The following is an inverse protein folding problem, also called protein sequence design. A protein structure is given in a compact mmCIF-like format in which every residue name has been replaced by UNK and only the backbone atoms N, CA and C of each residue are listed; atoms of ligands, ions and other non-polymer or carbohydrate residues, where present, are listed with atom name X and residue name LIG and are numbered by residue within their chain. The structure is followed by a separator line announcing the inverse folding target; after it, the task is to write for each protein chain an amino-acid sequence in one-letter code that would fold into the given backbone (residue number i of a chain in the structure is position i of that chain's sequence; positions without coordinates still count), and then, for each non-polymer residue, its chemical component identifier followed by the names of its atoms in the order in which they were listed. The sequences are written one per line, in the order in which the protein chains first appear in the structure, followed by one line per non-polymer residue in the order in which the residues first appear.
data_IF_404359615582
#
_entry.id   IF_404359615582
#
_cell.length_a   1.000
_cell.length_b   1.000
_cell.length_c   1.000
_cell.angle_alpha   90.00
_cell.angle_beta   90.00
_cell.angle_gamma   90.00
#
_symmetry.space_group_name_H-M   'P 1'
#
loop_
_entity.id
_entity.type
_entity.pdbx_description
1 polymer ?
#
# COMPACT_ATOMS: atom_id res chain seq x y z
N UNK A 1 8.33 18.28 -25.52
CA UNK A 1 7.07 18.22 -24.90
C UNK A 1 6.39 17.10 -23.79
N UNK A 2 6.34 18.17 -22.64
CA UNK A 2 5.79 17.36 -21.53
C UNK A 2 4.23 17.27 -21.56
N UNK A 3 4.00 15.74 -21.49
CA UNK A 3 2.15 15.25 -21.57
C UNK A 3 2.44 14.71 -20.46
N UNK A 4 1.13 15.03 -19.67
CA UNK A 4 0.24 13.79 -18.36
C UNK A 4 -0.11 12.61 -19.29
N UNK A 5 -0.84 12.52 -20.62
CA UNK A 5 -1.14 11.28 -21.32
C UNK A 5 -0.26 10.27 -21.51
N UNK A 6 -0.45 9.05 -21.88
CA UNK A 6 0.36 8.15 -21.99
C UNK A 6 0.75 7.80 -23.63
N UNK A 7 0.38 8.64 -24.58
CA UNK A 7 0.45 8.87 -25.84
C UNK A 7 2.26 9.40 -26.04
N UNK A 8 2.86 8.53 -26.73
CA UNK A 8 4.34 8.72 -27.25
C UNK A 8 4.60 9.40 -28.28
N UNK A 9 4.25 10.76 -28.47
CA UNK A 9 4.75 10.59 -30.40
C UNK A 9 5.84 10.35 -30.43
N UNK A 10 6.18 10.02 -31.63
CA UNK A 10 7.58 9.42 -32.37
C UNK A 10 8.40 10.83 -32.34
N UNK A 11 9.81 10.57 -31.95
CA UNK A 11 10.85 11.81 -32.55
C UNK A 11 10.81 12.57 -33.27
N UNK A 12 10.76 13.58 -33.95
CA UNK A 12 10.65 14.40 -34.98
C UNK A 12 11.48 15.71 -34.63
N UNK A 13 12.36 15.07 -35.50
CA UNK A 13 13.73 16.03 -36.48
C UNK A 13 13.07 17.51 -36.91
N UNK A 14 13.19 18.72 -36.90
CA UNK A 14 13.15 19.64 -37.65
C UNK A 14 14.33 20.37 -37.80
N UNK A 15 14.44 20.92 -38.99
CA UNK A 15 15.33 22.36 -39.18
C UNK A 15 14.62 23.84 -38.77
N UNK A 16 15.17 24.68 -38.76
CA UNK A 16 14.49 25.88 -38.63
C UNK A 16 16.04 26.69 -38.75
N UNK A 17 15.87 27.53 -40.06
CA UNK A 17 16.53 28.39 -40.17
C UNK A 17 15.91 30.07 -39.81
N UNK A 18 17.07 30.66 -39.23
CA UNK A 18 17.28 31.76 -38.48
C UNK A 18 18.08 32.46 -38.76
N UNK A 19 18.10 33.48 -39.14
CA UNK A 19 19.54 34.56 -39.17
C UNK A 19 20.59 34.12 -40.14
N UNK A 20 20.03 33.53 -41.31
CA UNK A 20 21.08 32.70 -42.27
C UNK A 20 21.90 31.63 -41.55
N UNK A 21 21.38 31.14 -40.44
CA UNK A 21 22.24 30.17 -39.99
C UNK A 21 21.12 29.00 -39.66
N UNK A 22 20.81 27.36 -39.82
CA UNK A 22 20.60 26.64 -39.91
C UNK A 22 20.77 25.64 -38.64
N UNK A 23 19.67 25.48 -37.93
CA UNK A 23 19.43 24.61 -36.19
C UNK A 23 18.41 23.58 -36.32
N UNK A 24 19.41 22.42 -36.31
CA UNK A 24 17.90 20.94 -35.53
C UNK A 24 17.71 21.64 -34.14
N UNK A 25 16.14 21.11 -34.26
CA UNK A 25 15.50 21.11 -33.40
C UNK A 25 14.98 19.28 -33.34
N UNK A 26 15.54 18.88 -32.48
CA UNK A 26 14.87 17.46 -32.14
C UNK A 26 13.66 17.43 -30.94
N UNK A 27 13.12 16.99 -30.95
CA UNK A 27 11.28 17.22 -30.53
C UNK A 27 11.59 15.34 -29.64
N UNK A 28 11.62 16.04 -28.21
CA UNK A 28 11.26 14.87 -27.59
C UNK A 28 10.03 14.38 -26.91
N UNK A 29 9.31 13.50 -26.50
CA UNK A 29 8.00 13.39 -25.82
C UNK A 29 8.85 13.26 -24.87
N UNK A 30 8.20 13.31 -23.45
CA UNK A 30 8.58 13.15 -22.12
C UNK A 30 6.63 12.53 -21.77
N UNK A 31 6.38 11.24 -21.23
CA UNK A 31 4.66 11.03 -20.63
C UNK A 31 4.75 10.76 -19.49
N UNK A 32 3.95 10.61 -19.15
CA UNK A 32 3.53 10.24 -18.05
C UNK A 32 4.20 8.96 -17.27
N UNK A 33 4.52 7.72 -17.91
CA UNK A 33 4.99 6.86 -18.16
C UNK A 33 6.60 6.92 -17.43
N UNK A 34 7.32 7.88 -17.96
CA UNK A 34 8.80 8.70 -18.34
C UNK A 34 8.65 9.61 -16.72
N UNK A 35 7.96 9.95 -16.32
CA UNK A 35 7.82 10.95 -15.49
C UNK A 35 7.78 10.35 -13.91
N UNK A 36 6.61 8.92 -13.95
CA UNK A 36 6.64 8.46 -12.97
C UNK A 36 7.69 8.14 -12.23
N UNK A 37 8.38 7.31 -12.50
CA UNK A 37 9.84 7.18 -11.55
C UNK A 37 10.46 8.42 -11.06
N UNK A 38 10.06 9.54 -11.46
CA UNK A 38 10.84 10.55 -10.47
C UNK A 38 10.09 10.81 -9.59
N UNK A 39 8.59 11.17 -9.30
CA UNK A 39 7.36 11.67 -8.58
C UNK A 39 6.97 10.54 -7.43
N UNK A 40 6.89 9.22 -8.21
CA UNK A 40 6.59 8.69 -6.91
C UNK A 40 8.15 7.59 -6.32
N UNK A 41 7.71 7.07 -5.10
CA UNK A 41 8.30 6.41 -4.25
C UNK A 41 8.18 4.43 -5.13
N UNK A 42 9.14 4.47 -5.95
CA UNK A 42 9.38 3.36 -6.68
C UNK A 42 9.99 1.89 -6.07
N UNK A 43 9.65 1.30 -5.56
CA UNK A 43 10.89 0.54 -5.16
C UNK A 43 12.83 0.54 -5.86
N UNK A 44 13.65 0.84 -5.04
CA UNK A 44 14.85 1.07 -5.37
C UNK A 44 15.19 -0.26 -5.75
N UNK A 45 16.11 -0.74 -6.85
CA UNK A 45 17.06 -1.64 -7.09
C UNK A 45 18.02 -1.66 -6.15
N UNK A 46 17.94 -2.18 -4.88
CA UNK A 46 18.81 -2.38 -3.61
C UNK A 46 19.51 -3.47 -3.96
N UNK A 47 21.14 -3.28 -3.55
CA UNK A 47 22.12 -4.06 -3.22
C UNK A 47 22.42 -4.47 -1.69
N UNK A 48 22.57 -5.96 -1.71
CA UNK A 48 23.26 -6.23 -0.08
C UNK A 48 23.92 -7.35 -0.04
N UNK A 49 24.83 -7.54 0.48
CA UNK A 49 26.01 -8.40 0.50
C UNK A 49 26.06 -9.21 2.15
N UNK A 50 25.77 -10.26 2.34
CA UNK A 50 26.07 -10.55 3.60
C UNK A 50 27.28 -12.66 3.54
N UNK A 51 27.64 -12.35 4.75
CA UNK A 51 27.90 -13.58 5.34
C UNK A 51 27.44 -14.75 5.76
N UNK A 52 27.39 -15.77 6.31
CA UNK A 52 26.81 -16.63 7.47
C UNK A 52 27.65 -18.08 7.83
N UNK A 53 27.04 -18.74 8.43
CA UNK A 53 27.45 -20.03 8.44
C UNK A 53 26.35 -20.84 7.99
N UNK A 54 27.32 -21.71 7.10
CA UNK A 54 26.98 -22.81 6.16
C UNK A 54 25.76 -24.02 6.26
N UNK A 55 25.63 -23.91 8.12
CA UNK A 55 24.73 -24.60 8.82
C UNK A 55 23.60 -23.76 9.19
N UNK A 56 23.53 -22.51 8.88
CA UNK A 56 22.97 -21.89 9.02
C UNK A 56 22.16 -21.37 7.79
N UNK A 57 22.16 -22.04 6.46
CA UNK A 57 21.50 -22.26 5.29
C UNK A 57 20.98 -23.06 5.06
N UNK A 58 19.74 -23.22 4.23
CA UNK A 58 19.15 -24.45 3.92
C UNK A 58 18.53 -23.79 2.11
N UNK A 59 19.11 -24.69 1.07
CA UNK A 59 18.40 -24.43 -0.06
C UNK A 59 17.73 -25.60 -0.57
N UNK A 60 16.21 -24.66 -1.26
CA UNK A 60 15.72 -25.52 -1.78
C UNK A 60 14.93 -24.75 -3.40
N UNK A 61 15.21 -26.03 -4.11
CA UNK A 61 15.18 -25.69 -5.80
C UNK A 61 13.51 -26.32 -5.62
N UNK A 62 13.12 -25.61 -7.00
CA UNK A 62 11.36 -26.34 -7.57
C UNK A 62 11.51 -27.56 -8.14
N UNK A 63 12.64 -27.52 -8.97
CA UNK A 63 12.85 -28.96 -9.68
C UNK A 63 14.69 -28.55 -10.38
N UNK A 64 15.18 -29.23 -10.54
CA UNK A 64 16.69 -29.38 -11.33
C UNK A 64 16.74 -28.36 -12.49
N UNK A 65 15.85 -28.25 -13.30
CA UNK A 65 15.79 -27.23 -14.59
C UNK A 65 15.67 -26.02 -14.06
N UNK A 66 15.11 -26.03 -12.92
CA UNK A 66 14.48 -24.35 -12.35
C UNK A 66 16.46 -23.79 -11.89
N UNK A 67 15.83 -22.40 -12.67
CA UNK A 67 17.12 -21.28 -12.24
C UNK A 67 16.96 -20.60 -11.08
N UNK A 68 15.74 -20.30 -10.75
CA UNK A 68 14.78 -20.08 -9.28
C UNK A 68 15.50 -20.29 -7.93
N UNK A 69 16.51 -20.33 -7.15
CA UNK A 69 16.69 -20.65 -5.61
C UNK A 69 16.00 -20.21 -5.03
N UNK A 70 15.89 -20.45 -3.70
CA UNK A 70 14.96 -20.46 -2.46
C UNK A 70 16.12 -20.30 -1.92
N UNK A 71 16.36 -19.98 -0.02
CA UNK A 71 17.23 -19.78 0.83
C UNK A 71 15.86 -19.80 1.87
N UNK A 72 16.56 -20.62 3.25
CA UNK A 72 15.93 -20.30 4.63
C UNK A 72 17.31 -20.23 4.97
N UNK A 73 17.84 -19.22 5.76
CA UNK A 73 18.79 -18.44 6.33
C UNK A 73 18.47 -18.22 7.72
N UNK A 74 19.46 -18.38 8.83
CA UNK A 74 19.30 -17.82 10.20
C UNK A 74 20.32 -16.61 10.01
N UNK A 75 20.06 -15.28 9.98
CA UNK A 75 20.92 -14.31 10.96
C UNK A 75 20.79 -13.88 11.92
N UNK A 76 21.92 -12.90 12.35
CA UNK A 76 21.85 -12.22 13.40
C UNK A 76 20.71 -10.70 12.92
N UNK A 77 20.03 -10.53 13.92
CA UNK A 77 19.82 -8.85 13.86
C UNK A 77 20.41 -7.65 13.51
N UNK A 78 21.88 -7.69 14.13
CA UNK A 78 23.23 -6.77 13.79
C UNK A 78 22.92 -7.08 12.44
N UNK A 79 23.10 -8.34 11.30
CA UNK A 79 23.65 -8.50 9.97
C UNK A 79 22.36 -8.08 9.15
N UNK A 80 21.27 -8.47 9.34
CA UNK A 80 20.00 -8.25 9.42
C UNK A 80 19.46 -6.80 8.92
N UNK A 81 19.58 -5.51 10.39
CA UNK A 81 19.95 -4.37 9.96
C UNK A 81 21.21 -3.47 9.41
N UNK A 82 21.94 -4.40 9.55
CA UNK A 82 22.99 -4.02 8.43
C UNK A 82 23.04 -4.31 6.62
N UNK A 83 22.11 -5.05 6.09
CA UNK A 83 21.67 -5.07 5.18
C UNK A 83 20.34 -4.72 4.50
N UNK A 84 20.04 -3.81 5.47
CA UNK A 84 18.35 -3.12 5.41
C UNK A 84 18.43 -1.58 5.71
N UNK A 85 19.63 -1.34 5.95
CA UNK A 85 19.96 0.07 6.20
C UNK A 85 19.78 0.84 5.29
N UNK A 86 19.47 2.29 5.13
CA UNK A 86 19.84 2.98 3.79
C UNK A 86 20.97 3.55 3.37
N UNK A 87 21.98 3.29 4.15
CA UNK A 87 23.64 3.61 3.75
C UNK A 87 23.78 2.18 2.66
N UNK A 88 24.29 2.40 1.39
CA UNK A 88 24.28 1.58 0.39
C UNK A 88 26.20 0.87 1.00
N UNK A 89 26.63 1.79 1.34
CA UNK A 89 28.52 1.36 1.40
C UNK A 89 28.34 -0.02 2.96
N UNK A 90 27.43 0.31 3.72
CA UNK A 90 27.47 -0.92 4.47
C UNK A 90 26.60 -1.94 4.20
N UNK A 91 25.55 -1.43 3.47
CA UNK A 91 24.58 -2.96 2.57
C UNK A 91 25.65 -4.14 2.07
N UNK A 92 26.53 -3.32 1.20
CA UNK A 92 27.86 -4.22 0.41
C UNK A 92 28.77 -4.26 0.83
N UNK A 93 29.64 -4.10 2.20
CA UNK A 93 30.64 -4.40 2.95
C UNK A 93 30.22 -5.52 4.01
N UNK A 94 30.83 -6.25 3.76
CA UNK A 94 30.89 -7.66 4.83
C UNK A 94 31.52 -7.01 5.97
N UNK A 95 31.25 -6.70 6.95
CA UNK A 95 32.03 -6.34 8.14
C UNK A 95 31.39 -7.19 9.45
N UNK A 96 32.08 -7.18 10.73
CA UNK A 96 31.62 -8.30 11.80
C UNK A 96 31.97 -7.17 12.84
N UNK A 97 32.15 -5.66 12.43
CA UNK A 97 31.71 -4.55 12.99
C UNK A 97 30.97 -4.24 12.83
N UNK A 98 29.76 -3.96 14.28
CA UNK A 98 28.17 -3.82 13.96
C UNK A 98 28.26 -2.24 14.82
N UNK A 99 29.20 -1.72 15.61
CA UNK A 99 29.28 -1.03 16.02
C UNK A 99 28.45 0.53 15.63
N UNK A 100 28.57 0.67 13.94
CA UNK A 100 27.98 1.90 13.51
C UNK A 100 26.75 1.68 13.16
N UNK A 101 25.97 0.73 13.57
CA UNK A 101 24.52 0.32 13.59
C UNK A 101 23.83 1.32 14.05
N UNK A 102 23.96 1.80 15.37
CA UNK A 102 23.42 2.64 16.08
C UNK A 102 22.62 3.85 15.68
N UNK A 103 22.89 5.01 14.37
CA UNK A 103 22.35 5.66 13.93
C UNK A 103 21.96 5.34 12.66
N UNK A 104 22.07 4.20 11.94
CA UNK A 104 21.17 3.90 10.44
C UNK A 104 19.94 3.78 11.02
N UNK A 105 19.06 3.69 9.46
CA UNK A 105 18.02 4.25 9.10
C UNK A 105 17.47 2.54 8.70
N UNK A 106 16.45 2.42 8.38
CA UNK A 106 15.64 1.42 7.84
C UNK A 106 15.80 2.38 6.58
N UNK A 107 15.49 1.37 5.25
CA UNK A 107 15.48 1.90 3.38
C UNK A 107 14.36 1.49 3.71
N UNK A 108 13.09 2.62 3.73
CA UNK A 108 11.92 2.47 3.29
C UNK A 108 11.33 1.80 2.27
N UNK A 109 12.10 2.14 1.05
CA UNK A 109 11.67 1.45 0.16
C UNK A 109 11.97 -0.07 -0.10
N UNK A 110 12.40 -0.41 0.76
CA UNK A 110 12.32 -2.18 1.00
C UNK A 110 11.16 -2.72 1.16
N UNK A 111 10.03 -2.05 2.06
CA UNK A 111 9.24 -2.27 2.37
C UNK A 111 7.82 -1.99 1.73
N UNK A 112 8.50 -1.70 0.04
CA UNK A 112 7.07 -0.88 -0.62
C UNK A 112 6.01 -2.43 -1.07
N UNK A 113 6.41 -3.76 -1.38
CA UNK A 113 5.87 -4.73 -1.31
C UNK A 113 5.12 -5.37 -0.47
N UNK A 114 5.51 -4.34 0.92
CA UNK A 114 4.80 -4.87 2.06
C UNK A 114 3.20 -4.76 2.32
N UNK A 115 2.36 -5.74 2.51
CA UNK A 115 1.18 -5.11 2.37
C UNK A 115 0.46 -4.49 3.41
N UNK A 116 1.14 -4.29 4.69
CA UNK A 116 1.26 -3.55 6.03
C UNK A 116 2.18 -2.49 5.84
N UNK A 117 1.25 -1.25 6.43
CA UNK A 117 2.05 -0.31 7.16
C UNK A 117 2.02 -0.30 8.39
N UNK A 118 3.00 0.27 8.80
CA UNK A 118 3.34 0.13 10.63
C UNK A 118 2.41 0.73 10.96
N UNK A 119 1.68 -0.55 12.21
CA UNK A 119 0.37 -0.33 12.64
C UNK A 119 1.04 -0.11 14.45
N UNK A 120 1.86 0.90 14.21
CA UNK A 120 2.58 1.43 15.47
C UNK A 120 2.75 0.76 16.61
N UNK A 121 2.34 1.41 17.62
CA UNK A 121 2.52 0.65 19.27
C UNK A 121 1.80 -0.71 19.50
N UNK A 122 1.65 -1.32 18.80
CA UNK A 122 0.87 -2.45 19.02
C UNK A 122 1.62 -3.08 20.31
N UNK A 123 0.89 -4.12 20.72
CA UNK A 123 1.37 -5.37 21.86
C UNK A 123 2.62 -6.43 21.23
N UNK A 124 2.10 -6.31 19.95
CA UNK A 124 3.28 -7.64 19.29
C UNK A 124 4.56 -6.68 18.94
N UNK A 125 4.69 -5.43 18.94
CA UNK A 125 5.51 -4.50 18.61
C UNK A 125 6.50 -4.66 19.83
N UNK A 126 5.60 -4.21 21.06
CA UNK A 126 6.34 -4.60 22.37
C UNK A 126 7.09 -5.76 22.81
N UNK A 127 6.39 -6.28 22.26
CA UNK A 127 7.09 -7.96 22.64
C UNK A 127 8.40 -8.43 22.01
N UNK A 128 8.33 -7.59 21.09
CA UNK A 128 9.47 -8.02 19.47
C UNK A 128 10.50 -7.13 20.46
N UNK A 129 10.68 -6.00 20.55
CA UNK A 129 11.68 -4.76 21.94
C UNK A 129 11.80 -5.77 22.63
N UNK A 130 10.98 -5.96 23.65
CA UNK A 130 11.25 -6.54 25.01
C UNK A 130 11.91 -8.10 24.45
N UNK A 131 11.83 -9.30 23.75
CA UNK A 131 12.19 -10.06 23.45
C UNK A 131 14.10 -10.39 23.54
N UNK A 132 14.30 -9.04 22.77
CA UNK A 132 15.46 -8.77 22.42
C UNK A 132 15.76 -8.40 23.42
N UNK A 133 15.39 -7.33 24.59
CA UNK A 133 15.62 -7.08 25.85
C UNK A 133 16.34 -7.77 26.56
N UNK A 134 15.45 -8.91 26.96
CA UNK A 134 15.07 -9.50 27.77
C UNK A 134 16.11 -11.18 27.40
N UNK A 135 15.42 -11.96 26.11
CA UNK A 135 15.70 -13.07 26.33
C UNK A 135 16.15 -12.85 24.56
N UNK A 136 17.43 -12.21 24.26
CA UNK A 136 17.65 -12.18 22.41
C UNK A 136 18.06 -13.58 21.58
N UNK A 137 18.60 -14.92 22.68
CA UNK A 137 18.80 -15.97 22.52
C UNK A 137 17.50 -16.52 22.20
N UNK A 138 15.79 -16.96 22.67
CA UNK A 138 15.41 -16.93 22.20
C UNK A 138 14.51 -16.49 21.11
N UNK A 139 14.73 -15.12 20.45
CA UNK A 139 14.09 -14.54 19.44
C UNK A 139 13.94 -15.12 18.12
N UNK A 140 14.80 -16.14 17.79
CA UNK A 140 14.27 -17.36 16.52
C UNK A 140 13.26 -17.94 17.04
N UNK A 141 13.19 -18.39 17.99
CA UNK A 141 11.72 -19.13 18.23
C UNK A 141 10.24 -18.11 18.40
N UNK A 142 10.43 -17.30 19.02
CA UNK A 142 9.37 -16.35 19.44
C UNK A 142 8.90 -15.59 17.80
N UNK A 143 9.39 -15.76 16.94
CA UNK A 143 9.44 -14.88 15.54
C UNK A 143 9.27 -15.30 14.48
N UNK A 144 8.40 -15.09 14.00
CA UNK A 144 7.90 -15.79 12.40
C UNK A 144 9.04 -15.74 11.38
N UNK A 145 9.56 -14.80 11.33
CA UNK A 145 10.86 -14.60 10.62
C UNK A 145 10.61 -13.31 9.47
N UNK A 146 11.36 -13.39 8.71
CA UNK A 146 11.11 -12.28 7.64
C UNK A 146 10.97 -13.09 5.61
N UNK A 147 10.13 -12.59 5.10
CA UNK A 147 10.13 -12.88 4.06
C UNK A 147 10.48 -12.20 2.66
N UNK A 148 11.96 -12.23 1.62
CA UNK A 148 12.31 -11.40 0.88
C UNK A 148 12.57 -11.79 -0.41
N UNK A 149 11.99 -11.03 -1.44
CA UNK A 149 12.21 -11.36 -2.94
C UNK A 149 13.03 -10.75 -3.10
N UNK A 150 14.35 -11.33 -4.08
CA UNK A 150 15.64 -10.81 -4.68
C UNK A 150 15.04 -10.78 -6.70
N UNK A 151 15.17 -9.76 -7.26
CA UNK A 151 15.32 -10.22 -8.62
C UNK A 151 16.72 -10.87 -9.09
N UNK A 152 17.90 -10.93 -8.46
CA UNK A 152 18.69 -12.28 -8.48
C UNK A 152 19.64 -12.05 -7.16
N UNK A 153 19.97 -13.66 -6.83
CA UNK A 153 20.68 -14.44 -6.14
C UNK A 153 21.72 -14.63 -6.77
N UNK A 154 23.32 -13.92 -5.48
CA UNK A 154 24.32 -15.14 -6.19
C UNK A 154 24.62 -15.36 -4.79
N UNK A 155 24.88 -16.59 -4.30
CA UNK A 155 25.09 -17.60 -3.33
C UNK A 155 25.76 -18.73 -3.50
N UNK A 156 26.58 -18.78 -2.48
CA UNK A 156 27.42 -20.44 -2.66
C UNK A 156 27.94 -19.94 -1.28
N UNK A 157 29.29 -20.97 -1.80
CA UNK A 157 29.70 -21.83 0.07
C UNK A 157 31.31 -21.17 -0.48
N UNK A 158 31.78 -20.44 0.50
CA UNK A 158 33.63 -19.61 1.15
C UNK A 158 34.22 -20.78 2.25
N UNK A 159 34.97 -20.34 1.86
CA UNK A 159 36.15 -20.77 3.40
C UNK A 159 36.04 -22.20 3.63
N UNK A 160 36.29 -22.93 2.17
CA UNK A 160 36.55 -24.89 2.40
C UNK A 160 34.83 -24.78 2.84
N UNK A 161 33.60 -24.84 2.32
CA UNK A 161 32.48 -24.71 2.68
C UNK A 161 32.09 -24.28 4.34
N UNK A 162 32.53 -23.82 5.44
CA UNK A 162 32.51 -23.00 6.78
C UNK A 162 31.61 -22.05 6.58
N UNK A 163 31.60 -21.29 5.33
CA UNK A 163 30.91 -20.17 5.22
C UNK A 163 30.12 -19.50 4.22
N UNK A 164 28.96 -19.12 4.21
CA UNK A 164 27.98 -19.03 2.81
C UNK A 164 28.33 -17.74 3.15
N UNK A 165 28.41 -17.01 1.91
CA UNK A 165 28.24 -15.96 0.94
C UNK A 165 26.90 -15.75 0.06
N UNK A 166 26.36 -14.66 0.54
CA UNK A 166 25.00 -14.22 -0.07
C UNK A 166 25.08 -12.59 -0.45
N UNK A 167 24.89 -12.66 -2.25
CA UNK A 167 24.55 -11.36 -2.78
C UNK A 167 23.38 -11.41 -2.97
N UNK A 168 22.49 -10.45 -2.66
CA UNK A 168 20.95 -10.28 -3.50
C UNK A 168 20.81 -8.82 -4.08
N UNK A 169 20.31 -8.42 -5.24
CA UNK A 169 20.12 -7.72 -6.19
C UNK A 169 18.44 -7.94 -6.26
N UNK A 170 18.34 -6.18 -6.14
CA UNK A 170 16.48 -5.90 -6.38
C UNK A 170 15.91 -6.84 -5.61
N UNK A 171 16.20 -6.52 -4.06
CA UNK A 171 15.31 -7.47 -2.96
C UNK A 171 14.00 -6.24 -2.58
N UNK A 172 12.97 -6.96 -2.08
CA UNK A 172 11.34 -6.78 -1.48
C UNK A 172 11.37 -7.16 -0.29
N UNK A 173 11.31 -6.75 0.96
CA UNK A 173 10.92 -7.54 2.29
C UNK A 173 9.09 -7.35 2.08
N UNK A 174 8.64 -8.73 1.74
CA UNK A 174 7.52 -8.80 1.50
C UNK A 174 6.62 -9.34 2.92
N UNK A 175 6.96 -9.77 3.14
CA UNK A 175 6.66 -10.12 5.26
C UNK A 175 7.92 -9.96 6.02
N UNK A 176 7.08 -9.42 7.20
CA UNK A 176 7.92 -9.01 8.35
C UNK A 176 8.30 -7.91 8.84
N UNK A 177 7.84 -6.88 8.18
CA UNK A 177 7.69 -5.22 8.03
C UNK A 177 8.05 -4.85 9.41
N UNK A 178 6.88 -5.58 10.31
CA UNK A 178 6.58 -4.89 11.84
C UNK A 178 7.71 -5.55 12.36
N UNK A 179 7.88 -6.06 12.12
CA UNK A 179 9.46 -7.09 12.99
C UNK A 179 10.40 -6.25 12.99
N UNK A 180 10.58 -5.76 11.36
CA UNK A 180 11.98 -5.37 10.95
C UNK A 180 11.70 -3.90 11.56
N UNK A 181 10.75 -2.78 11.29
CA UNK A 181 10.50 -1.49 11.91
C UNK A 181 10.89 -1.47 13.62
N UNK A 182 10.47 -2.95 14.57
CA UNK A 182 10.27 -2.92 15.90
C UNK A 182 12.27 -3.31 16.05
N UNK A 183 12.88 -4.02 15.08
CA UNK A 183 14.37 -4.19 15.47
C UNK A 183 14.86 -2.75 15.69
N UNK A 184 14.68 -1.84 14.18
CA UNK A 184 15.46 -0.90 14.37
C UNK A 184 15.06 0.19 15.41
N UNK A 185 13.61 0.44 15.86
CA UNK A 185 13.19 0.99 17.27
C UNK A 185 13.92 0.28 18.48
N UNK A 186 14.85 -0.74 18.33
CA UNK A 186 15.34 -1.69 19.49
C UNK A 186 16.55 -0.68 19.61
N UNK A 187 17.15 -1.00 17.80
CA UNK A 187 18.41 -0.43 17.49
C UNK A 187 18.58 0.98 17.70
N UNK A 188 17.93 1.76 17.85
CA UNK A 188 18.03 3.41 17.77
C UNK A 188 17.67 4.13 19.27
N UNK A 189 17.26 3.51 19.62
CA UNK A 189 16.63 3.68 21.61
C UNK A 189 17.14 2.72 22.51
N UNK A 190 17.65 1.44 22.62
CA UNK A 190 18.67 0.36 23.06
C UNK A 190 19.46 0.06 22.55
N UNK A 191 20.19 0.83 21.97
CA UNK A 191 21.79 -0.29 20.96
C UNK A 191 22.40 -0.88 22.22
N UNK A 192 22.39 -2.26 21.57
CA UNK A 192 23.27 -3.40 22.45
C UNK A 192 23.47 -4.13 21.57
N UNK A 193 25.11 -3.95 21.14
CA UNK A 193 25.70 -4.91 20.19
C UNK A 193 25.80 -6.32 20.34
N UNK A 194 25.69 -6.73 21.37
CA UNK A 194 25.97 -8.28 21.78
C UNK A 194 24.53 -9.18 21.51
N UNK A 195 23.53 -8.12 22.21
CA UNK A 195 22.12 -8.34 21.85
C UNK A 195 21.77 -8.56 20.71
N UNK A 196 22.19 -7.52 19.64
CA UNK A 196 21.58 -7.83 17.98
C UNK A 196 22.70 -9.39 17.41
N UNK A 197 23.63 -9.02 18.18
CA UNK A 197 24.85 -10.14 17.14
C UNK A 197 24.04 -11.67 18.20
N UNK A 198 23.44 -11.52 19.09
CA UNK A 198 22.91 -13.37 19.78
C UNK A 198 21.55 -13.45 19.29
N UNK A 199 20.52 -11.96 19.12
CA UNK A 199 19.40 -12.68 18.73
C UNK A 199 19.60 -12.95 16.88
N UNK A 200 18.77 -14.12 16.70
CA UNK A 200 18.72 -14.84 15.39
C UNK A 200 17.66 -14.68 14.51
N UNK A 201 17.12 -14.42 13.75
CA UNK A 201 15.97 -14.90 12.82
C UNK A 201 15.84 -15.72 11.70
N UNK A 202 15.08 -16.34 11.12
CA UNK A 202 14.95 -16.80 9.98
C UNK A 202 14.22 -16.05 8.60
N UNK A 203 15.51 -16.11 7.80
CA UNK A 203 15.21 -15.36 6.46
C UNK A 203 15.03 -16.23 5.15
N UNK A 204 13.57 -16.02 4.85
CA UNK A 204 13.18 -16.93 3.76
C UNK A 204 13.12 -15.97 2.83
N UNK A 205 14.05 -16.42 1.55
CA UNK A 205 14.86 -15.64 0.62
C UNK A 205 14.28 -16.27 -1.11
N UNK A 206 13.58 -15.47 -1.61
CA UNK A 206 13.37 -15.97 -2.80
C UNK A 206 13.75 -15.13 -3.92
N UNK A 207 14.69 -16.08 -5.26
CA UNK A 207 14.79 -15.52 -6.25
C UNK A 207 13.44 -14.95 -7.47
N UNK A 208 13.07 -14.41 -7.90
CA UNK A 208 11.97 -13.99 -8.18
C UNK A 208 12.46 -13.37 -9.98
N UNK A 209 13.43 -13.16 -10.34
CA UNK A 209 14.05 -13.16 -11.69
C UNK A 209 12.88 -11.75 -12.55
N UNK A 210 12.14 -10.79 -11.80
CA UNK A 210 11.62 -9.80 -11.93
C UNK A 210 10.14 -10.42 -12.37
N UNK A 211 10.42 -11.94 -12.10
CA UNK A 211 8.42 -12.07 -12.18
C UNK A 211 7.28 -11.49 -11.36
N UNK A 212 6.99 -10.28 -11.38
CA UNK A 212 5.82 -9.90 -10.50
C UNK A 212 4.76 -10.83 -10.44
N UNK A 213 4.24 -11.70 -11.06
CA UNK A 213 3.32 -12.77 -10.63
C UNK A 213 3.69 -13.25 -9.43
N UNK A 214 4.71 -14.06 -9.71
CA UNK A 214 5.29 -15.39 -8.26
C UNK A 214 6.23 -13.84 -7.02
N UNK A 215 6.40 -12.81 -7.51
CA UNK A 215 6.45 -12.07 -6.21
C UNK A 215 5.25 -11.93 -5.48
N UNK A 216 4.21 -11.03 -6.53
CA UNK A 216 3.14 -11.16 -5.48
C UNK A 216 1.94 -12.36 -5.09
N UNK A 217 2.38 -13.10 -5.53
CA UNK A 217 2.11 -14.55 -4.88
C UNK A 217 2.65 -14.97 -4.11
N UNK A 218 4.16 -14.96 -3.92
CA UNK A 218 4.67 -15.12 -2.60
C UNK A 218 4.33 -14.11 -1.57
N UNK A 219 4.24 -13.01 -1.61
CA UNK A 219 3.75 -11.82 -0.91
C UNK A 219 2.28 -12.27 -0.62
N UNK A 220 0.87 -12.87 -1.41
CA UNK A 220 -0.50 -12.68 -0.62
C UNK A 220 0.06 -14.47 -0.03
N UNK A 221 0.55 -15.37 -0.59
CA UNK A 221 0.33 -16.57 0.34
C UNK A 221 1.45 -16.60 1.90
N UNK A 222 2.38 -15.66 1.71
CA UNK A 222 3.08 -15.50 3.29
C UNK A 222 2.47 -15.21 3.93
N UNK A 223 1.36 -13.56 3.46
CA UNK A 223 0.68 -13.23 3.96
C UNK A 223 -0.76 -13.84 4.41
N UNK A 224 -1.04 -14.00 3.77
CA UNK A 224 -2.18 -14.50 4.32
C UNK A 224 -2.72 -15.95 5.52
N UNK A 225 -1.70 -16.66 5.74
CA UNK A 225 -1.34 -17.23 7.14
C UNK A 225 -1.31 -16.25 7.82
N UNK A 226 -1.62 -14.52 8.25
CA UNK A 226 -1.33 -14.28 9.48
C UNK A 226 -2.62 -13.26 9.04
N UNK A 227 -3.85 -13.78 8.93
CA UNK A 227 -5.12 -13.26 8.30
C UNK A 227 -5.31 -11.69 8.14
N UNK A 228 -4.78 -11.36 7.10
CA UNK A 228 -4.43 -10.00 6.34
C UNK A 228 -5.59 -10.10 5.50
N UNK A 229 -6.16 -9.64 5.41
CA UNK A 229 -7.66 -8.81 5.14
C UNK A 229 -7.37 -8.77 3.63
N UNK A 230 -8.62 -8.78 2.24
CA UNK A 230 -8.66 -8.48 1.08
C UNK A 230 -7.92 -7.54 0.85
N UNK A 231 -8.55 -6.13 1.85
CA UNK A 231 -8.07 -4.61 1.35
C UNK A 231 -6.63 -4.70 1.77
N UNK A 232 -5.99 -5.54 2.57
CA UNK A 232 -4.60 -4.78 2.88
C UNK A 232 -3.81 -6.15 1.50
N UNK A 233 -4.20 -6.88 1.03
CA UNK A 233 -3.91 -7.10 -0.80
C UNK A 233 -3.99 -6.63 -1.47
N UNK A 234 -4.99 -5.92 -1.62
CA UNK A 234 -5.21 -4.76 -2.73
C UNK A 234 -4.85 -3.65 -2.68
N UNK A 235 -4.13 -3.79 -1.37
CA UNK A 235 -2.97 -2.52 -1.57
C UNK A 235 -2.37 -1.73 -2.01
N UNK A 236 -1.77 -3.24 -2.08
CA UNK A 236 -0.39 -3.10 -3.09
C UNK A 236 -0.72 -2.93 -4.79
N UNK A 237 -1.84 -2.82 -5.26
CA UNK A 237 -2.26 -3.03 -6.40
C UNK A 237 -1.66 -1.96 -7.25
N UNK A 238 -1.19 -1.78 -8.34
CA UNK A 238 -0.61 -0.59 -9.38
C UNK A 238 -1.01 0.27 -9.26
N UNK A 239 -2.71 0.11 -9.60
CA UNK A 239 -4.36 1.42 -9.97
C UNK A 239 -4.10 1.93 -8.55
N UNK A 240 -4.14 1.02 -7.37
CA UNK A 240 -4.47 1.57 -5.95
C UNK A 240 -2.69 2.85 -5.47
N UNK A 241 -1.76 2.55 -5.90
CA UNK A 241 -0.73 3.31 -6.22
C UNK A 241 -1.29 4.96 -7.36
N UNK A 242 -1.75 4.12 -8.62
CA UNK A 242 -1.72 5.27 -9.30
C UNK A 242 -2.66 6.45 -8.51
N UNK A 243 -3.61 5.49 -7.85
CA UNK A 243 -4.95 6.70 -6.86
C UNK A 243 -3.63 7.56 -5.75
N UNK A 244 -2.93 6.74 -4.88
CA UNK A 244 -2.62 7.47 -4.24
C UNK A 244 -1.85 8.46 -5.01
N UNK A 245 -1.09 8.51 -5.42
CA UNK A 245 0.13 9.77 -6.11
C UNK A 245 -0.81 10.39 -6.78
N UNK A 246 -1.73 10.16 -7.52
CA UNK A 246 -3.01 11.25 -8.09
C UNK A 246 -3.46 11.90 -6.95
N UNK A 247 -3.89 11.64 -5.97
CA UNK A 247 -4.68 12.30 -4.75
C UNK A 247 -3.83 13.34 -3.91
N UNK A 248 -2.20 12.79 -3.72
CA UNK A 248 -1.27 13.04 -3.10
C UNK A 248 -1.00 14.56 -3.58
N UNK A 249 -0.96 14.51 -5.15
CA UNK A 249 -0.74 15.61 -5.67
C UNK A 249 -2.40 16.90 -5.61
N UNK A 250 -3.23 16.62 -5.42
CA UNK A 250 -4.26 17.11 -5.09
C UNK A 250 -4.60 17.67 -3.06
N UNK A 251 -3.72 17.35 -2.99
CA UNK A 251 -3.43 17.59 -1.39
C UNK A 251 -4.31 16.63 -0.36
N UNK A 252 -5.24 15.76 -0.94
CA UNK A 252 -5.22 14.42 0.05
C UNK A 252 -4.74 13.43 -0.01
N UNK A 253 -4.39 13.22 1.67
CA UNK A 253 -3.78 11.91 1.78
C UNK A 253 -4.63 10.68 1.88
N UNK A 254 -4.38 9.61 0.52
CA UNK A 254 -4.81 8.76 0.70
C UNK A 254 -4.14 7.61 1.19
N UNK A 255 -5.10 6.97 2.35
CA UNK A 255 -4.62 6.11 3.50
C UNK A 255 -4.71 4.69 2.53
N UNK A 256 -3.88 4.03 1.95
CA UNK A 256 -3.90 2.59 1.39
C UNK A 256 -3.73 1.46 2.23
N UNK A 257 -2.52 1.77 3.33
CA UNK A 257 -2.17 1.07 4.08
C UNK A 257 -2.93 0.87 5.37
N UNK A 258 -2.82 0.11 6.29
CA UNK A 258 -3.60 -0.02 7.98
C UNK A 258 -2.23 0.86 8.93
N UNK A 259 -2.43 1.74 9.39
CA UNK A 259 -1.40 2.80 9.94
C UNK A 259 -0.20 3.60 8.99
N UNK A 260 -0.77 3.40 8.47
CA UNK A 260 -0.55 4.70 7.14
C UNK A 260 -1.02 6.19 8.23
N UNK A 261 0.34 7.22 8.47
CA UNK A 261 0.28 8.20 9.20
C UNK A 261 0.63 9.19 7.70
N UNK A 262 0.93 8.74 6.99
CA UNK A 262 1.37 9.95 5.71
C UNK A 262 2.96 10.32 6.16
N UNK A 263 3.04 11.34 5.01
CA UNK A 263 4.88 11.81 5.24
C UNK A 263 4.44 12.97 6.53
N UNK A 264 5.75 12.80 7.37
CA UNK A 264 5.89 13.57 8.89
C UNK A 264 6.02 15.18 8.22
N UNK A 265 6.60 15.45 7.43
CA UNK A 265 7.08 17.12 6.93
C UNK A 265 5.55 17.18 6.10
N UNK A 266 4.23 16.71 5.65
CA UNK A 266 3.66 17.16 5.38
C UNK A 266 2.02 17.16 5.81
N UNK A 267 1.48 18.37 5.81
CA UNK A 267 -0.39 18.58 6.48
C UNK A 267 -1.12 18.90 5.31
N UNK A 268 -1.70 17.14 5.38
CA UNK A 268 -2.32 17.33 4.36
C UNK A 268 -3.66 17.84 4.55
N UNK A 269 -4.37 18.79 3.61
CA UNK A 269 -6.32 18.88 4.51
C UNK A 269 -6.78 18.11 4.47
N UNK A 270 -6.68 17.20 3.36
CA UNK A 270 -7.84 15.82 3.93
C UNK A 270 -7.38 14.59 3.25
N UNK A 271 -7.65 13.83 4.80
CA UNK A 271 -7.62 12.28 4.25
C UNK A 271 -8.71 11.28 4.42
N UNK A 272 -8.56 10.41 3.25
CA UNK A 272 -9.45 9.51 3.33
C UNK A 272 -8.57 8.11 3.20
N UNK A 273 -9.54 6.87 3.69
CA UNK A 273 -9.23 5.55 3.51
C UNK A 273 -9.58 4.55 2.13
N UNK A 274 -8.69 3.76 1.90
CA UNK A 274 -9.08 3.15 0.99
C UNK A 274 -9.80 2.32 0.49
N UNK A 275 -10.87 2.00 1.95
CA UNK A 275 -11.90 1.62 2.17
C UNK A 275 -13.03 2.65 1.57
N UNK A 276 -12.69 3.94 2.44
CA UNK A 276 -13.68 4.94 2.22
C UNK A 276 -14.35 5.22 0.65
N UNK A 277 -12.94 5.26 0.22
CA UNK A 277 -12.91 5.50 -1.53
C UNK A 277 -13.49 3.91 -1.92
N UNK A 278 -13.18 3.24 -1.80
CA UNK A 278 -14.63 2.02 -2.16
C UNK A 278 -15.80 2.22 -2.11
N UNK A 279 -16.51 2.79 -1.00
CA UNK A 279 -17.28 2.99 -0.70
C UNK A 279 -18.27 3.70 -1.61
N UNK A 280 -17.45 4.90 -1.42
CA UNK A 280 -18.17 6.10 -2.19
C UNK A 280 -18.36 6.17 -3.80
N UNK A 281 -17.00 5.28 -4.41
CA UNK A 281 -17.50 4.80 -5.54
C UNK A 281 -18.56 3.69 -5.83
N UNK A 282 -18.44 2.84 -5.13
CA UNK A 282 -19.64 1.90 -4.68
C UNK A 282 -21.22 2.06 -4.78
N UNK A 283 -21.13 3.12 -4.13
CA UNK A 283 -22.37 4.07 -3.89
C UNK A 283 -22.57 4.76 -5.12
N UNK A 284 -21.79 5.68 -6.04
CA UNK A 284 -22.23 5.82 -7.12
C UNK A 284 -22.47 5.27 -8.01
N UNK A 285 -22.13 4.15 -8.42
CA UNK A 285 -22.72 2.76 -8.77
C UNK A 285 -23.55 2.21 -8.57
N UNK A 286 -24.47 2.65 -7.61
CA UNK A 286 -25.83 2.15 -7.26
C UNK A 286 -25.85 1.49 -6.14
N UNK A 287 -24.93 1.06 -5.52
CA UNK A 287 -25.37 0.00 -4.13
C UNK A 287 -24.61 0.82 -3.02
N UNK A 288 -25.69 1.85 -2.70
CA UNK A 288 -25.13 2.29 -1.23
C UNK A 288 -25.40 0.97 -0.43
N UNK A 289 -26.28 0.58 0.01
CA UNK A 289 -26.56 -0.95 0.95
C UNK A 289 -25.17 -1.44 0.88
N UNK A 290 -25.34 -1.87 -0.22
CA UNK A 290 -24.03 -3.23 -0.04
C UNK A 290 -22.80 -2.26 0.38
N UNK A 291 -22.27 -0.77 -0.41
CA UNK A 291 -21.33 -0.11 0.44
C UNK A 291 -21.40 -0.17 1.72
N UNK A 292 -22.28 -0.14 2.53
CA UNK A 292 -22.33 0.14 4.34
C UNK A 292 -22.15 -1.37 4.91
N UNK A 293 -22.62 -2.41 3.95
CA UNK A 293 -22.70 -3.65 4.65
C UNK A 293 -21.90 -5.03 4.18
N UNK A 294 -21.39 -4.69 2.84
CA UNK A 294 -20.76 -5.67 2.34
C UNK A 294 -19.05 -5.19 2.06
N UNK A 295 -18.43 -4.87 3.59
CA UNK A 295 -17.46 -4.11 3.54
C UNK A 295 -15.95 -4.91 2.96
N UNK A 296 -16.20 -6.34 3.41
CA UNK A 296 -15.27 -6.82 2.99
C UNK A 296 -15.78 -7.57 1.55
N UNK A 297 -16.20 -7.78 1.06
CA UNK A 297 -16.70 -7.84 -0.42
C UNK A 297 -16.27 -6.60 -1.55
N UNK A 298 -16.13 -5.75 -1.06
CA UNK A 298 -15.38 -4.31 -1.86
C UNK A 298 -14.27 -4.64 -2.38
N UNK A 299 -13.72 -5.84 -1.62
CA UNK A 299 -12.24 -6.07 -1.51
C UNK A 299 -11.69 -7.33 -2.18
N UNK A 300 -13.00 -8.22 -2.55
CA UNK A 300 -12.89 -9.50 -3.35
C UNK A 300 -13.57 -9.00 -4.25
N UNK A 301 -15.30 -9.68 -4.30
CA UNK A 301 -16.27 -9.88 -5.40
C UNK A 301 -16.46 -8.58 -6.53
N UNK A 302 -16.52 -7.31 -5.63
CA UNK A 302 -16.62 -6.49 -6.27
C UNK A 302 -15.31 -5.13 -6.85
N UNK A 303 -14.29 -5.85 -6.51
CA UNK A 303 -13.43 -4.79 -6.56
C UNK A 303 -12.71 -4.51 -7.72
N UNK A 304 -13.06 -5.44 -9.04
CA UNK A 304 -12.71 -5.00 -10.04
C UNK A 304 -14.03 -3.98 -10.53
N UNK A 305 -15.28 -4.07 -10.31
CA UNK A 305 -16.36 -3.42 -10.51
C UNK A 305 -15.59 -1.67 -10.01
N UNK A 306 -15.42 -1.81 -8.84
CA UNK A 306 -15.04 -0.68 -8.56
C UNK A 306 -13.62 -0.07 -8.88
N UNK A 307 -12.80 -0.30 -9.02
CA UNK A 307 -11.73 0.00 -9.65
C UNK A 307 -11.27 -0.84 -10.82
N UNK A 308 -11.42 -0.03 -11.83
CA UNK A 308 -11.46 -0.21 -13.22
C UNK A 308 -10.91 1.29 -13.69
N UNK A 309 -10.31 0.86 -14.97
CA UNK A 309 -9.45 2.32 -15.40
C UNK A 309 -10.88 2.79 -16.20
N UNK A 310 -11.47 1.54 -16.83
CA UNK A 310 -12.53 2.01 -18.32
C UNK A 310 -13.69 2.67 -17.31
N UNK A 311 -13.97 1.99 -15.88
CA UNK A 311 -15.48 2.65 -15.18
C UNK A 311 -15.16 4.33 -14.76
N UNK A 312 -13.71 4.48 -14.39
CA UNK A 312 -13.43 5.34 -13.42
C UNK A 312 -12.30 6.87 -13.54
N UNK A 313 -12.36 7.66 -14.12
CA UNK A 313 -11.24 8.57 -14.25
C UNK A 313 -10.82 9.25 -13.28
N UNK A 314 -9.89 9.35 -13.00
CA UNK A 314 -8.83 10.18 -12.08
C UNK A 314 -10.02 11.23 -11.37
N UNK A 315 -10.28 12.16 -12.26
CA UNK A 315 -10.69 13.47 -12.12
C UNK A 315 -12.24 13.07 -11.89
N UNK A 316 -13.03 11.65 -12.32
CA UNK A 316 -14.02 11.76 -11.55
C UNK A 316 -14.09 10.90 -10.64
N UNK A 317 -12.97 10.62 -9.84
CA UNK A 317 -12.46 10.09 -8.41
C UNK A 317 -12.41 11.05 -7.91
N UNK A 318 -11.84 12.47 -7.79
CA UNK A 318 -11.59 13.29 -7.52
C UNK A 318 -12.70 13.87 -7.14
N UNK A 319 -13.50 14.53 -8.13
CA UNK A 319 -15.07 14.75 -7.96
C UNK A 319 -15.90 14.21 -6.99
N UNK A 320 -15.88 12.77 -6.88
CA UNK A 320 -16.72 12.51 -6.17
C UNK A 320 -16.18 12.15 -4.93
N UNK A 321 -14.90 11.75 -4.46
CA UNK A 321 -14.18 12.59 -2.86
C UNK A 321 -14.30 13.44 -2.53
N UNK A 322 -14.26 14.33 -3.47
CA UNK A 322 -14.56 16.67 -2.90
C UNK A 322 -15.60 16.59 -2.43
N UNK A 323 -17.14 15.87 -3.18
CA UNK A 323 -18.51 15.43 -3.14
C UNK A 323 -19.05 15.64 -1.93
N UNK A 324 -18.17 13.76 -1.78
CA UNK A 324 -18.01 13.29 -0.09
C UNK A 324 -18.10 14.30 1.08
N UNK A 325 -16.90 14.89 1.03
CA UNK A 325 -16.32 15.75 2.07
C UNK A 325 -17.48 16.61 2.09
N UNK A 326 -17.90 17.81 0.95
CA UNK A 326 -18.66 18.54 0.56
C UNK A 326 -20.24 18.05 1.66
N UNK A 327 -20.89 16.78 1.37
CA UNK A 327 -21.58 16.60 1.88
C UNK A 327 -21.27 16.20 3.50
N UNK A 328 -20.27 15.61 3.94
CA UNK A 328 -19.91 15.71 5.57
C UNK A 328 -20.10 17.27 6.26
N UNK A 329 -19.73 18.76 5.67
CA UNK A 329 -19.77 20.18 6.19
C UNK A 329 -20.97 19.97 5.54
N UNK A 330 -21.75 20.09 4.67
CA UNK A 330 -23.52 20.25 4.89
C UNK A 330 -23.99 19.81 5.70
N UNK A 331 -23.39 18.31 6.40
CA UNK A 331 -24.32 18.02 7.49
C UNK A 331 -24.37 18.51 9.20
N UNK A 332 -23.08 19.06 8.84
CA UNK A 332 -22.66 19.58 9.99
C UNK A 332 -23.14 20.98 10.52
N UNK A 333 -23.80 22.07 8.99
CA UNK A 333 -24.96 22.79 8.77
C UNK A 333 -26.11 22.89 9.55
N UNK A 334 -26.29 22.09 8.92
CA UNK A 334 -27.88 21.17 8.95
C UNK A 334 -28.50 21.30 10.66
N UNK A 335 -29.51 19.96 10.38
CA UNK A 335 -29.86 20.22 12.20
C UNK A 335 -30.22 18.96 12.27
N UNK A 336 -29.57 18.26 10.84
CA UNK A 336 -30.11 16.57 11.07
C UNK A 336 -28.62 16.09 11.62
N UNK A 337 -28.30 15.17 12.22
CA UNK A 337 -27.33 13.96 12.65
C UNK A 337 -26.60 12.93 11.22
N UNK A 338 -25.73 13.75 11.16
CA UNK A 338 -24.89 12.82 10.08
C UNK A 338 -24.16 11.77 10.30
N UNK A 339 -24.03 10.82 9.60
CA UNK A 339 -23.04 9.80 9.89
C UNK A 339 -22.58 8.78 8.15
N UNK A 340 -22.01 8.38 8.34
CA UNK A 340 -21.06 7.55 7.63
C UNK A 340 -22.20 6.96 6.08
N UNK A 341 -23.30 6.43 7.04
CA UNK A 341 -24.31 5.29 5.99
C UNK A 341 -24.97 6.74 5.09
N UNK A 342 -25.25 7.58 5.81
CA UNK A 342 -26.07 8.78 5.06
C UNK A 342 -25.21 9.40 3.96
N UNK A 343 -24.05 9.61 4.45
CA UNK A 343 -23.33 10.61 3.06
C UNK A 343 -23.13 9.28 2.42
N UNK A 344 -22.91 8.27 2.10
CA UNK A 344 -23.63 7.56 0.89
C UNK A 344 -24.51 7.33 -0.05
N UNK A 345 -25.50 7.21 0.96
CA UNK A 345 -26.76 7.75 -0.17
C UNK A 345 -26.96 9.05 -0.75
N UNK A 346 -26.37 10.45 0.35
CA UNK A 346 -26.66 11.39 -1.04
C UNK A 346 -25.81 11.48 -1.48
N UNK A 347 -24.55 10.95 -1.94
CA UNK A 347 -23.58 10.51 -3.04
C UNK A 347 -25.16 9.86 -3.86
N UNK A 348 -25.39 8.70 -3.33
CA UNK A 348 -26.48 7.73 -4.54
C UNK A 348 -27.44 8.98 -5.10
N UNK A 349 -27.85 9.83 -4.21
CA UNK A 349 -29.48 10.42 -4.64
C UNK A 349 -28.68 11.29 -5.55
N UNK A 350 -28.02 12.04 -5.40
CA UNK A 350 -26.80 13.11 -6.33
C UNK A 350 -26.37 12.40 -7.87
N UNK A 351 -26.36 11.14 -7.41
CA UNK A 351 -26.22 10.75 -8.70
C UNK A 351 -27.28 10.06 -9.56
N UNK A 352 -28.64 9.68 -9.15
CA UNK A 352 -29.79 9.69 -9.79
C UNK A 352 -30.16 11.22 -9.89
N UNK A 353 -30.38 12.09 -9.38
CA UNK A 353 -30.86 13.38 -9.33
C UNK A 353 -29.78 14.98 -9.37
N UNK A 354 -28.71 14.65 -10.69
CA UNK A 354 -27.95 15.74 -10.76
C UNK A 354 -28.35 17.03 -10.46
N UNK A 355 -29.96 17.42 -10.97
CA UNK A 355 -29.48 18.82 -10.83
C UNK A 355 -30.14 19.12 -9.74
N UNK A 356 -30.63 18.41 -8.32
CA UNK A 356 -30.65 18.83 -6.84
C UNK A 356 -29.23 19.45 -6.65
N UNK A 357 -29.09 20.32 -5.38
CA UNK A 357 -28.48 20.83 -4.79
C UNK A 357 -27.79 19.74 -4.03
N UNK A 358 -26.75 19.41 -3.03
CA UNK A 358 -26.28 18.30 -2.40
C UNK A 358 -27.48 18.87 -0.86
N UNK A 359 -27.95 19.95 -0.44
CA UNK A 359 -28.58 20.38 0.74
C UNK A 359 -30.13 19.80 -0.07
N UNK A 360 -30.68 20.10 -0.65
CA UNK A 360 -31.93 19.43 -1.08
C UNK A 360 -31.61 17.34 -1.57
N UNK A 361 -30.51 17.16 -1.85
CA UNK A 361 -30.38 15.68 -1.34
C UNK A 361 -30.08 14.98 0.12
N UNK A 362 -30.23 16.27 0.43
CA UNK A 362 -30.13 15.60 2.24
C UNK A 362 -31.28 15.95 2.61
N UNK A 363 -31.92 16.45 2.15
CA UNK A 363 -33.27 16.97 2.95
C UNK A 363 -34.20 15.75 2.20
N UNK A 364 -34.00 15.08 0.99
CA UNK A 364 -34.68 14.18 0.54
C UNK A 364 -34.51 12.71 1.35
N UNK A 365 -33.22 12.42 1.76
CA UNK A 365 -32.60 11.21 2.45
C UNK A 365 -33.48 11.53 3.72
N UNK A 366 -33.41 12.55 4.28
CA UNK A 366 -33.75 12.77 5.79
C UNK A 366 -35.63 12.60 5.61
N UNK A 367 -36.18 12.93 4.84
CA UNK A 367 -37.63 12.47 4.54
C UNK A 367 -37.55 10.91 4.28
N UNK A 368 -37.14 10.60 3.13
CA UNK A 368 -37.14 8.91 2.76
C UNK A 368 -36.73 8.26 4.05
N UNK A 369 -36.03 8.62 5.10
CA UNK A 369 -35.47 7.60 6.32
C UNK A 369 -36.63 7.28 7.15
N UNK A 370 -37.36 8.61 7.32
CA UNK A 370 -38.69 8.85 8.00
C UNK A 370 -39.59 8.22 7.55
N UNK A 371 -39.99 8.82 6.64
CA UNK A 371 -41.00 7.48 5.89
C UNK A 371 -41.41 5.91 5.56
N UNK A 372 -39.85 5.67 5.11
CA UNK A 372 -39.64 4.49 4.97
C UNK A 372 -39.82 3.08 6.36
N UNK A 373 -41.13 2.43 5.95
CA UNK A 373 -41.81 1.59 7.31
C UNK A 373 -41.92 2.57 8.70
N UNK A 374 -42.54 3.48 8.58
CA UNK A 374 -42.45 4.54 9.22
C UNK A 374 -43.31 4.03 11.16
N UNK A 375 -44.10 2.82 10.74
CA UNK A 375 -44.69 2.05 11.68
C UNK A 375 -43.73 1.22 12.27
N UNK A 376 -42.57 0.68 11.56
CA UNK A 376 -41.68 -0.34 12.33
C UNK A 376 -40.51 0.38 13.03
N UNK A 377 -40.29 -0.03 14.10
CA UNK A 377 -39.15 0.42 15.23
C UNK A 377 -37.57 0.11 14.80
N UNK A 378 -37.66 0.24 13.68
CA UNK A 378 -36.37 -0.05 12.87
C UNK A 378 -35.26 1.36 13.17
N UNK A 379 -34.04 1.35 13.17
CA UNK A 379 -33.36 2.19 13.73
C UNK A 379 -32.85 2.41 12.21
N UNK A 380 -32.63 3.64 12.04
CA UNK A 380 -31.87 4.45 10.53
C UNK A 380 -30.85 3.44 9.95
N UNK A 381 -29.72 3.15 10.73
CA UNK A 381 -28.50 2.39 10.26
C UNK A 381 -28.92 0.86 9.72
N UNK A 382 -30.22 0.67 9.82
CA UNK A 382 -30.87 -0.86 9.74
C UNK A 382 -31.64 -0.70 9.00
N UNK A 383 -32.44 1.04 8.20
CA UNK A 383 -32.98 1.11 7.02
C UNK A 383 -31.79 0.77 6.07
N UNK A 384 -31.18 1.88 6.16
CA UNK A 384 -29.83 1.91 5.49
C UNK A 384 -29.30 0.94 4.18
N UNK A 385 -29.10 -0.30 5.02
CA UNK A 385 -28.44 -1.43 4.91
C UNK A 385 -29.24 -2.54 3.89
N UNK A 386 -30.48 -2.04 4.16
CA UNK A 386 -31.71 -3.08 3.28
C UNK A 386 -31.93 -2.51 1.44
N UNK A 387 -32.03 -4.10 0.92
CA UNK A 387 -32.23 -3.22 -0.32
C UNK A 387 -33.75 -2.49 -0.68
N UNK A 388 -34.29 -3.00 0.30
CA UNK A 388 -36.04 -2.79 -0.13
C UNK A 388 -36.09 -1.18 0.03
N UNK A 389 -34.78 -0.47 0.92
CA UNK A 389 -34.94 0.97 0.84
C UNK A 389 -34.10 1.41 0.33
N UNK A 390 -33.20 1.07 -0.06
CA UNK A 390 -32.75 1.17 -1.60
C UNK A 390 -33.10 1.43 -2.84
N UNK A 391 -34.16 0.39 -2.82
CA UNK A 391 -35.31 0.29 -4.31
C UNK A 391 -36.13 1.43 -4.04
N UNK A 392 -36.90 1.73 -2.86
CA UNK A 392 -37.66 2.74 -2.29
C UNK A 392 -36.98 3.98 -2.67
N UNK A 393 -35.81 4.65 -2.13
CA UNK A 393 -35.06 5.91 -2.46
C UNK A 393 -35.27 6.19 -4.11
N UNK A 394 -34.80 5.05 -4.85
CA UNK A 394 -34.53 5.01 -5.84
C UNK A 394 -35.91 5.21 -6.79
N UNK A 395 -36.50 4.95 -6.51
CA UNK A 395 -38.60 5.01 -6.86
C UNK A 395 -39.17 6.51 -6.76
N UNK A 396 -38.56 6.71 -5.35
CA UNK A 396 -38.92 7.99 -5.32
C UNK A 396 -38.30 8.99 -5.87
N UNK A 397 -37.08 9.09 -5.93
CA UNK A 397 -36.18 10.07 -6.92
C UNK A 397 -36.84 9.44 -7.83
N UNK A 398 -37.20 9.25 -8.62
CA UNK A 398 -37.41 8.93 -10.07
C UNK A 398 -38.56 9.63 -10.07
N UNK A 399 -39.48 9.24 -9.43
CA UNK A 399 -40.90 9.98 -9.39
C UNK A 399 -40.78 11.53 -9.47
N UNK A 400 -39.80 12.17 -8.55
CA UNK A 400 -39.59 13.77 -8.46
C UNK A 400 -39.11 14.22 -9.47
N UNK A 401 -38.58 13.29 -10.38
CA UNK A 401 -37.59 13.94 -11.61
C UNK A 401 -38.48 13.70 -13.16
N UNK A 402 -39.75 13.15 -12.68
CA UNK A 402 -41.08 13.15 -13.55
C UNK A 402 -41.77 14.69 -13.53
#
# INVERSE_FOLDING_TARGET
MVSNDNISMKPDDHTISMFSETYSLSVHSITLKEIIPYITDFPKDLSAKFITNSTSVMTYEINELSSSKSYLIKLSLAELIRITCSDKDIRVNTTSDHTNLRSKTLDTSLLFDNVRGYLGETTFNKNIVKTIKEDPNKFFMYNNGLTVTAKNIKAGPINGNKRFQCEINGFQIVNGGQTLRSIYKFCNEHFDEEKLVSAEILVRLFQTEADETLTNNIAEYTNSQNAISLMDLKSVNNFQIQIEAFLKSNDIHYVRKNGDMGDKDTDYEKRISMKRVSQIIYSSLGFPDRSINQTKALFGKYYDEIFSEDILSFNDLLTLINMHFEVIERYKESTYIGFEGKFLYVIYIKKLAPQKSLIECIELLEEFIVDYKKEDSISVARKLIQKGFKDYVEDKVNTEIQ
#
